data_IF_354427666262
#
_entry.id   IF_354427666262
#
_cell.length_a   1.000
_cell.length_b   1.000
_cell.length_c   1.000
_cell.angle_alpha   90.00
_cell.angle_beta   90.00
_cell.angle_gamma   90.00
#
_symmetry.space_group_name_H-M   'P 1'
#
loop_
_entity.id
_entity.type
_entity.pdbx_description
1 polymer ?
#
# COMPACT_ATOMS: atom_id res chain seq x y z
N UNK A 1 -3.61 -50.80 -11.99
CA UNK A 1 -4.28 -49.11 -11.46
C UNK A 1 -4.36 -48.51 -10.55
N UNK A 2 -3.27 -48.84 -9.08
CA UNK A 2 -3.16 -48.22 -8.22
C UNK A 2 -2.40 -46.86 -8.55
N UNK A 3 -1.10 -46.88 -9.80
CA UNK A 3 -0.07 -46.26 -9.71
C UNK A 3 -0.97 -44.58 -10.82
N UNK A 4 -2.14 -45.63 -11.48
CA UNK A 4 -3.05 -44.48 -12.00
C UNK A 4 -3.57 -43.66 -11.44
N UNK A 5 -4.19 -43.82 -10.30
CA UNK A 5 -5.04 -43.27 -8.85
C UNK A 5 -4.23 -42.42 -8.70
N UNK A 6 -2.71 -43.05 -8.28
CA UNK A 6 -1.90 -42.07 -7.22
C UNK A 6 -1.22 -41.05 -8.53
N UNK A 7 -1.23 -41.42 -9.48
CA UNK A 7 -0.52 -40.15 -10.46
C UNK A 7 -1.98 -39.06 -10.73
N UNK A 8 -3.03 -39.49 -10.60
CA UNK A 8 -4.17 -38.89 -11.06
C UNK A 8 -4.32 -38.00 -9.44
N UNK A 9 -4.25 -38.46 -8.37
CA UNK A 9 -4.28 -37.57 -7.07
C UNK A 9 -3.14 -36.56 -6.95
N UNK A 10 -1.77 -36.83 -7.76
CA UNK A 10 -0.47 -35.82 -7.83
C UNK A 10 -1.32 -34.82 -8.84
N UNK A 11 -1.51 -35.29 -9.62
CA UNK A 11 -1.75 -34.29 -10.73
C UNK A 11 -3.21 -32.97 -10.18
N UNK A 12 -4.04 -33.64 -9.77
CA UNK A 12 -4.99 -32.70 -9.22
C UNK A 12 -4.43 -31.93 -7.64
N UNK A 13 -3.52 -32.37 -6.65
CA UNK A 13 -3.31 -31.90 -6.00
C UNK A 13 -2.40 -30.58 -6.34
N UNK A 14 -1.29 -30.65 -7.36
CA UNK A 14 -0.61 -29.78 -8.53
C UNK A 14 -1.69 -28.66 -8.98
N UNK A 15 -2.64 -29.23 -9.39
CA UNK A 15 -3.12 -27.91 -10.03
C UNK A 15 -4.24 -27.24 -9.14
N UNK A 16 -4.40 -27.44 -8.00
CA UNK A 16 -4.67 -26.37 -6.65
C UNK A 16 -3.69 -25.80 -6.53
N UNK A 17 -2.60 -26.49 -6.31
CA UNK A 17 -0.85 -24.91 -6.21
C UNK A 17 -0.75 -24.57 -7.01
N UNK A 18 -1.15 -24.68 -8.48
CA UNK A 18 -1.07 -23.91 -9.77
C UNK A 18 -1.86 -23.14 -9.57
N UNK A 19 -3.19 -23.26 -9.69
CA UNK A 19 -4.39 -22.34 -9.76
C UNK A 19 -4.52 -20.86 -8.56
N UNK A 20 -4.38 -19.56 -8.58
CA UNK A 20 -4.57 -18.68 -7.80
C UNK A 20 -5.45 -17.79 -8.03
N UNK A 21 -6.52 -17.43 -7.39
CA UNK A 21 -7.65 -16.56 -7.94
C UNK A 21 -7.25 -15.32 -6.90
N UNK A 22 -7.24 -13.84 -7.69
CA UNK A 22 -7.06 -12.80 -7.15
C UNK A 22 -7.91 -11.90 -7.10
N UNK A 23 -8.61 -11.50 -5.74
CA UNK A 23 -9.78 -10.35 -5.86
C UNK A 23 -9.69 -9.38 -6.02
N UNK A 24 -11.03 -8.60 -6.60
CA UNK A 24 -10.89 -7.33 -6.76
C UNK A 24 -10.13 -6.46 -6.34
N UNK A 25 -9.34 -5.59 -6.88
CA UNK A 25 -9.11 -4.37 -6.07
C UNK A 25 -7.53 -4.87 -5.26
N UNK A 26 -6.89 -6.14 -5.54
CA UNK A 26 -5.89 -6.47 -5.00
C UNK A 26 -4.78 -6.32 -5.78
N UNK A 27 -3.64 -6.90 -5.77
CA UNK A 27 -2.42 -7.60 -6.28
C UNK A 27 -1.62 -8.29 -5.69
N UNK A 28 -1.44 -8.83 -6.58
CA UNK A 28 -0.05 -10.38 -5.73
C UNK A 28 1.03 -10.28 -6.32
N UNK A 29 2.32 -10.02 -5.51
CA UNK A 29 3.31 -10.42 -6.02
C UNK A 29 3.88 -11.83 -5.84
N UNK A 30 4.12 -12.29 -7.04
CA UNK A 30 4.91 -13.78 -7.05
C UNK A 30 6.51 -13.86 -7.49
N UNK A 31 7.11 -14.33 -6.85
CA UNK A 31 8.71 -14.53 -7.02
C UNK A 31 8.54 -16.29 -7.06
N UNK A 32 9.83 -16.53 -8.01
CA UNK A 32 10.57 -17.82 -8.25
C UNK A 32 11.48 -17.97 -7.74
N UNK A 33 11.72 -18.89 -6.65
CA UNK A 33 13.07 -18.97 -6.39
C UNK A 33 14.06 -17.62 -5.42
N UNK A 34 13.19 -16.72 -4.91
CA UNK A 34 13.39 -15.28 -4.16
C UNK A 34 13.50 -14.44 -5.17
N UNK A 35 13.17 -14.66 -6.34
CA UNK A 35 13.54 -13.19 -7.49
C UNK A 35 11.76 -13.27 -7.85
N UNK A 36 11.75 -11.94 -8.31
CA UNK A 36 10.42 -11.05 -8.76
C UNK A 36 10.73 -11.77 -9.75
N UNK A 37 9.28 -12.76 -9.98
CA UNK A 37 8.41 -12.85 -11.49
C UNK A 37 7.63 -12.25 -12.02
N UNK A 38 6.46 -12.36 -11.41
CA UNK A 38 5.24 -11.57 -11.75
C UNK A 38 4.02 -10.76 -11.05
N UNK A 39 3.51 -9.95 -11.34
CA UNK A 39 1.93 -9.25 -10.54
C UNK A 39 1.17 -9.90 -11.18
N UNK A 40 0.58 -10.40 -9.86
CA UNK A 40 -0.82 -11.02 -10.45
C UNK A 40 -1.97 -10.48 -10.36
N UNK A 41 -2.91 -9.70 -11.43
CA UNK A 41 -3.92 -9.19 -11.45
C UNK A 41 -5.07 -10.00 -11.11
N UNK A 42 -6.03 -9.12 -10.92
CA UNK A 42 -7.19 -9.78 -10.29
C UNK A 42 -8.05 -10.76 -11.51
N UNK A 43 -8.28 -11.86 -11.07
CA UNK A 43 -8.95 -12.57 -11.82
C UNK A 43 -8.68 -13.87 -11.40
N UNK A 44 -8.37 -14.75 -12.45
CA UNK A 44 -8.00 -16.49 -12.46
C UNK A 44 -6.24 -15.99 -12.86
N UNK A 45 -5.55 -16.97 -12.40
CA UNK A 45 -4.27 -16.65 -12.73
C UNK A 45 -3.59 -18.04 -12.25
N UNK A 46 -2.09 -18.82 -13.08
CA UNK A 46 -1.44 -19.64 -12.72
C UNK A 46 -0.49 -19.19 -12.55
N UNK A 47 0.19 -20.09 -11.59
CA UNK A 47 1.60 -20.22 -10.83
C UNK A 47 2.09 -21.79 -11.25
N UNK A 48 3.76 -21.73 -11.16
CA UNK A 48 4.84 -23.11 -10.78
C UNK A 48 4.51 -23.19 -9.83
N UNK A 49 3.95 -24.73 -9.23
CA UNK A 49 4.00 -25.24 -8.09
C UNK A 49 5.12 -25.26 -7.68
N UNK A 50 5.47 -25.10 -6.67
CA UNK A 50 6.69 -25.43 -5.53
C UNK A 50 8.38 -24.62 -5.91
N UNK A 51 8.16 -23.71 -7.17
CA UNK A 51 9.07 -23.02 -7.74
C UNK A 51 8.62 -21.84 -7.40
N UNK A 52 7.21 -21.15 -8.03
CA UNK A 52 6.54 -19.57 -7.46
C UNK A 52 5.80 -19.87 -6.44
N UNK A 53 6.06 -18.89 -5.63
CA UNK A 53 5.31 -18.57 -4.31
C UNK A 53 4.36 -17.25 -4.54
N UNK A 54 3.36 -16.73 -3.81
CA UNK A 54 3.01 -15.33 -3.61
C UNK A 54 3.45 -15.04 -2.28
N UNK A 55 4.60 -13.95 -2.66
CA UNK A 55 5.74 -13.04 -1.65
C UNK A 55 4.95 -12.01 -0.73
N UNK A 56 4.18 -11.18 -1.52
CA UNK A 56 3.64 -10.12 -0.67
C UNK A 56 1.86 -10.06 -1.72
N UNK A 57 0.93 -9.23 -0.87
CA UNK A 57 -0.55 -9.13 -1.55
C UNK A 57 -0.50 -7.78 -1.12
N UNK A 58 -1.19 -6.84 -2.06
CA UNK A 58 -1.23 -5.76 -1.95
C UNK A 58 -2.96 -5.60 -1.94
N UNK A 59 -3.21 -4.47 -1.26
CA UNK A 59 -5.01 -4.17 -1.37
C UNK A 59 -4.51 -2.75 -1.89
N UNK A 60 -5.32 -2.91 -3.53
CA UNK A 60 -5.35 -1.65 -4.40
C UNK A 60 -6.45 0.08 -4.27
N UNK A 61 -6.82 -0.49 -2.95
CA UNK A 61 -8.35 0.53 -2.87
C UNK A 61 -7.63 1.72 -1.73
N UNK A 62 -7.82 3.11 -1.70
CA UNK A 62 -7.84 3.75 -0.80
C UNK A 62 -7.30 3.56 0.95
N UNK A 63 -6.44 3.45 1.20
CA UNK A 63 -6.43 2.88 2.72
C UNK A 63 -6.39 4.60 3.57
N UNK A 64 -7.32 4.69 4.89
CA UNK A 64 -6.79 5.98 5.38
C UNK A 64 -5.30 5.02 6.66
N UNK A 65 -4.93 6.56 6.77
CA UNK A 65 -3.71 6.79 7.49
C UNK A 65 -3.93 7.94 8.47
N UNK A 66 -3.65 7.39 10.14
CA UNK A 66 -3.73 8.70 10.86
C UNK A 66 -2.64 9.31 11.05
N UNK A 67 -2.82 10.70 10.48
CA UNK A 67 -1.45 11.40 10.74
C UNK A 67 -1.36 12.21 12.41
N UNK A 68 -0.36 11.49 13.22
CA UNK A 68 -0.05 11.84 14.73
C UNK A 68 -0.48 13.37 14.74
N UNK A 69 -1.68 13.38 15.90
CA UNK A 69 -1.21 15.12 16.25
C UNK A 69 0.24 15.47 16.80
N UNK A 70 0.47 16.42 16.02
CA UNK A 70 1.76 17.59 16.42
C UNK A 70 1.55 18.59 17.22
N UNK A 71 2.30 19.83 17.68
CA UNK A 71 2.42 20.82 18.00
C UNK A 71 3.11 22.19 16.54
N UNK A 72 2.64 22.51 15.81
CA UNK A 72 2.85 23.33 14.51
C UNK A 72 2.71 24.86 15.50
N UNK A 73 4.04 25.38 14.80
CA UNK A 73 4.10 27.06 15.02
C UNK A 73 3.62 27.75 13.96
N UNK A 74 2.54 28.45 14.08
CA UNK A 74 2.45 29.81 12.64
C UNK A 74 3.07 30.41 12.07
N UNK A 75 3.00 31.44 11.42
CA UNK A 75 3.50 32.62 10.93
C UNK A 75 3.96 33.81 11.97
N UNK A 76 2.44 33.69 12.74
CA UNK A 76 2.37 34.69 13.55
C UNK A 76 2.84 34.55 14.88
N UNK A 77 3.55 33.72 15.13
CA UNK A 77 4.03 33.14 16.24
C UNK A 77 3.23 32.16 17.50
N UNK A 78 2.05 31.54 17.02
CA UNK A 78 1.08 31.32 17.50
C UNK A 78 0.90 29.40 17.29
N UNK A 79 0.84 28.67 18.40
CA UNK A 79 0.96 27.52 18.80
C UNK A 79 -0.47 26.37 18.23
N UNK A 80 -0.39 25.52 17.18
CA UNK A 80 -1.43 24.89 16.75
C UNK A 80 -1.21 23.46 16.65
N UNK A 81 -2.03 22.76 17.85
CA UNK A 81 -2.18 21.02 17.53
C UNK A 81 -3.03 20.96 16.54
N UNK A 82 -2.29 20.15 15.46
CA UNK A 82 -3.14 19.67 14.15
C UNK A 82 -2.69 18.08 13.98
N UNK A 83 -4.17 17.85 13.71
CA UNK A 83 -3.94 16.14 12.97
C UNK A 83 -4.57 15.63 12.46
N UNK A 84 -4.81 15.11 11.25
CA UNK A 84 -5.44 14.53 10.11
C UNK A 84 -5.68 13.04 10.05
N UNK A 85 -6.30 12.91 8.53
CA UNK A 85 -6.27 11.79 8.10
C UNK A 85 -5.47 11.81 6.51
N UNK A 86 -4.82 11.01 6.72
CA UNK A 86 -4.36 10.86 5.09
C UNK A 86 -5.00 9.74 4.14
N UNK A 87 -5.19 9.78 2.86
CA UNK A 87 -5.52 8.89 2.42
C UNK A 87 -4.82 8.06 1.60
N UNK A 88 -4.02 7.47 1.16
CA UNK A 88 -3.13 6.73 0.45
C UNK A 88 -3.84 5.23 -0.40
N UNK A 89 -3.13 5.31 -1.53
CA UNK A 89 -3.15 4.07 -2.58
C UNK A 89 -1.90 3.53 -2.85
N UNK A 90 -2.49 2.05 -3.12
CA UNK A 90 -1.13 1.69 -4.17
C UNK A 90 -0.91 1.67 -5.31
N UNK A 91 -0.56 2.38 -5.87
CA UNK A 91 -0.70 2.08 -7.87
C UNK A 91 0.07 1.39 -8.39
N UNK A 92 1.75 1.16 -7.51
CA UNK A 92 2.71 0.19 -8.37
C UNK A 92 3.05 -0.92 -7.13
N UNK A 93 2.57 -2.39 -7.45
CA UNK A 93 2.32 -3.29 -6.08
C UNK A 93 4.15 -3.94 -5.83
N UNK A 94 5.17 -4.07 -7.61
CA UNK A 94 6.48 -3.88 -7.31
C UNK A 94 7.08 -3.28 -6.46
N UNK A 95 6.67 -1.89 -6.32
CA UNK A 95 7.43 -0.95 -5.54
C UNK A 95 7.17 -0.79 -4.17
N UNK A 96 5.98 -1.00 -4.39
CA UNK A 96 5.62 -0.94 -2.89
C UNK A 96 6.10 -2.26 -1.83
N UNK A 97 6.28 -3.31 -2.57
CA UNK A 97 7.23 -4.68 -2.04
C UNK A 97 8.40 -4.01 -1.90
N UNK A 98 9.31 -3.74 -2.90
CA UNK A 98 10.24 -4.01 -3.23
C UNK A 98 11.23 -2.51 -2.55
N UNK A 99 10.50 -1.54 -3.22
CA UNK A 99 11.61 -0.10 -3.09
C UNK A 99 11.68 0.45 -1.73
N UNK A 100 10.83 0.15 -0.50
CA UNK A 100 10.66 0.50 0.73
C UNK A 100 10.55 -0.39 2.02
N UNK A 101 11.22 -0.87 2.75
CA UNK A 101 11.07 -1.48 4.09
C UNK A 101 9.60 -1.57 4.29
N UNK A 102 9.49 -0.12 4.73
CA UNK A 102 8.01 0.46 5.47
C UNK A 102 7.57 1.55 4.49
N UNK A 103 7.07 1.43 3.69
CA UNK A 103 6.50 2.55 2.68
C UNK A 103 5.36 3.33 3.59
N UNK A 104 4.45 2.82 4.75
CA UNK A 104 3.36 3.21 5.47
C UNK A 104 4.42 4.43 6.40
N UNK A 105 5.46 4.16 6.91
CA UNK A 105 6.03 4.69 7.94
C UNK A 105 6.60 6.02 7.29
N UNK A 106 7.00 6.00 5.82
CA UNK A 106 7.50 7.51 5.16
C UNK A 106 6.62 7.86 4.40
N UNK A 107 5.41 7.39 4.59
CA UNK A 107 4.25 8.14 3.81
C UNK A 107 3.68 9.10 4.97
N UNK A 108 4.04 8.56 6.89
CA UNK A 108 3.47 9.33 7.91
C UNK A 108 4.17 9.85 8.19
N UNK A 109 5.47 9.89 8.07
CA UNK A 109 6.72 11.32 8.50
C UNK A 109 6.55 12.41 7.06
N UNK A 110 6.29 11.76 5.77
CA UNK A 110 6.44 12.78 4.86
C UNK A 110 5.57 13.82 4.90
N UNK A 111 4.30 12.91 5.66
CA UNK A 111 2.98 13.73 5.89
C UNK A 111 2.61 14.86 6.66
N UNK A 112 3.39 14.45 7.91
CA UNK A 112 3.79 15.37 9.59
C UNK A 112 4.69 16.32 9.30
N UNK A 113 5.56 16.02 8.52
CA UNK A 113 6.83 17.26 8.03
C UNK A 113 6.19 18.12 6.71
N UNK A 114 5.28 17.66 5.94
CA UNK A 114 4.55 18.59 5.02
C UNK A 114 3.61 19.62 5.97
N UNK A 115 2.34 19.01 6.92
CA UNK A 115 1.71 19.58 7.78
C UNK A 115 2.54 20.70 8.20
N UNK A 116 3.67 20.45 8.67
CA UNK A 116 4.42 21.42 9.71
C UNK A 116 4.87 22.29 9.14
N UNK A 117 5.29 22.22 7.37
CA UNK A 117 6.12 23.00 6.52
C UNK A 117 4.71 24.15 6.60
N UNK A 118 3.67 23.41 6.16
CA UNK A 118 2.69 24.08 5.31
C UNK A 118 2.37 25.62 6.64
N UNK A 119 1.91 24.69 7.61
CA UNK A 119 1.23 25.31 8.81
C UNK A 119 2.77 26.59 9.11
N UNK A 120 3.71 26.36 9.08
CA UNK A 120 4.86 26.76 9.40
C UNK A 120 4.63 28.59 8.73
N UNK A 121 4.08 28.27 7.33
CA UNK A 121 3.88 29.47 6.37
C UNK A 121 2.88 30.16 6.53
N UNK A 122 1.83 29.44 7.15
CA UNK A 122 0.59 30.39 7.09
C UNK A 122 -0.04 30.88 8.39
N UNK A 123 -0.90 32.25 8.46
CA UNK A 123 -1.14 32.86 9.39
C UNK A 123 -2.16 32.19 10.51
N UNK A 124 -2.79 32.02 11.63
CA UNK A 124 -3.75 31.21 12.37
C UNK A 124 -5.09 31.38 11.43
N UNK A 125 -5.47 32.59 11.23
CA UNK A 125 -6.70 32.97 10.35
C UNK A 125 -6.77 31.94 9.22
N UNK A 126 -5.82 32.14 8.35
CA UNK A 126 -5.49 31.71 6.87
C UNK A 126 -5.77 29.82 6.81
N UNK A 127 -5.54 29.09 8.29
CA UNK A 127 -5.38 28.01 8.32
C UNK A 127 -6.55 27.19 8.47
N UNK A 128 -7.68 28.16 8.99
CA UNK A 128 -8.62 27.35 8.79
C UNK A 128 -9.62 27.89 7.83
N UNK A 129 -9.39 28.67 6.77
CA UNK A 129 -9.68 28.90 5.97
C UNK A 129 -9.38 27.78 4.20
N UNK A 130 -7.78 27.45 4.89
CA UNK A 130 -7.58 26.92 3.67
C UNK A 130 -7.08 25.04 3.95
N UNK A 131 -8.13 24.49 5.09
CA UNK A 131 -7.90 23.27 5.33
C UNK A 131 -8.50 22.40 4.65
N UNK A 132 -9.33 22.81 3.84
CA UNK A 132 -9.42 21.65 2.47
C UNK A 132 -8.73 21.64 1.97
N UNK A 133 -7.87 22.60 1.16
CA UNK A 133 -6.58 22.72 0.39
C UNK A 133 -5.64 21.47 0.78
N UNK A 134 -5.23 21.73 2.06
CA UNK A 134 -4.75 21.04 2.82
C UNK A 134 -4.86 19.71 2.63
N UNK A 135 -6.25 19.12 2.77
CA UNK A 135 -6.65 17.64 3.07
C UNK A 135 -6.63 17.55 1.58
N UNK A 136 -6.53 18.07 0.31
CA UNK A 136 -6.64 17.73 -0.58
C UNK A 136 -4.84 17.51 -1.42
N UNK A 137 -4.33 18.22 -0.75
CA UNK A 137 -2.73 18.00 -0.89
C UNK A 137 -2.47 16.51 -0.18
N UNK A 138 -2.90 15.98 1.27
CA UNK A 138 -2.94 14.92 1.47
C UNK A 138 -3.32 14.07 0.53
N UNK A 139 -4.24 13.71 0.13
CA UNK A 139 -4.89 13.21 -1.02
C UNK A 139 -4.07 12.83 -2.46
N UNK A 140 -3.00 13.60 -2.91
CA UNK A 140 -2.82 13.84 -4.26
C UNK A 140 -1.16 13.04 -3.92
N UNK A 141 -0.19 12.63 -2.84
CA UNK A 141 0.72 11.62 -2.94
C UNK A 141 0.58 10.27 -2.58
N UNK A 142 -0.14 9.42 -3.14
CA UNK A 142 0.36 7.82 -3.24
C UNK A 142 0.93 7.05 -4.31
#
# INVERSE_FOLDING_TARGET
MEIAIIALVVVVIAAKFTIKIVPQQNAWIVERLGKYEATLSPGFNAILPFVDRVAYKHSLKEIPLDVPSQVCITRDNTQLQVDGILYFQVTDPMRASYGSSNYVMAISQLAQTTLRSVIGRLELVKTFEERDMINAIGRAHV
#
